data_IF_088191551289
#
_entry.id   IF_088191551289
#
_cell.length_a   1.000
_cell.length_b   1.000
_cell.length_c   1.000
_cell.angle_alpha   90.00
_cell.angle_beta   90.00
_cell.angle_gamma   90.00
#
_symmetry.space_group_name_H-M   'P 1'
#
loop_
_entity.id
_entity.type
_entity.pdbx_description
1 polymer ?
#
# COMPACT_ATOMS: atom_id res chain seq x y z
N UNK A 1 23.81 6.74 -0.82
CA UNK A 1 22.79 6.11 -0.15
C UNK A 1 21.98 5.92 1.11
N UNK A 2 23.09 6.20 1.77
CA UNK A 2 21.73 6.88 3.33
C UNK A 2 20.77 7.56 3.05
N UNK A 3 21.24 9.05 2.72
CA UNK A 3 20.23 10.26 2.52
C UNK A 3 18.96 9.47 1.41
N UNK A 4 18.57 8.44 0.48
CA UNK A 4 17.28 7.40 -0.01
C UNK A 4 16.89 7.37 1.19
N UNK A 5 16.92 6.44 2.00
CA UNK A 5 16.21 5.66 3.13
C UNK A 5 15.42 7.17 4.09
N UNK A 6 16.20 8.08 4.33
CA UNK A 6 15.74 9.06 5.32
C UNK A 6 14.50 9.47 5.13
N UNK A 7 14.30 9.62 3.79
CA UNK A 7 13.47 10.17 3.09
C UNK A 7 12.17 9.51 2.71
N UNK A 8 12.34 8.41 2.94
CA UNK A 8 11.25 7.26 2.78
C UNK A 8 10.44 7.14 3.93
N UNK A 9 9.47 8.10 3.97
CA UNK A 9 8.01 7.63 4.39
C UNK A 9 7.72 6.20 4.91
N UNK A 10 7.59 5.50 5.88
CA UNK A 10 7.45 4.18 6.22
C UNK A 10 6.41 3.81 5.69
N UNK A 11 5.44 4.75 5.63
CA UNK A 11 3.91 4.23 4.72
C UNK A 11 4.09 3.68 3.59
N UNK A 12 4.89 4.32 2.55
CA UNK A 12 5.08 4.09 1.25
C UNK A 12 6.01 2.87 1.14
N UNK A 13 6.78 2.40 2.21
CA UNK A 13 7.61 0.99 2.34
C UNK A 13 6.62 0.01 2.71
N UNK A 14 5.80 0.35 3.42
CA UNK A 14 5.09 -0.79 4.34
C UNK A 14 3.59 -1.28 2.91
N UNK A 15 3.42 0.35 2.21
CA UNK A 15 2.14 0.00 0.95
C UNK A 15 3.21 -1.10 0.41
N UNK A 16 4.07 -0.74 -0.20
CA UNK A 16 5.17 -1.64 -1.31
C UNK A 16 5.22 -3.03 -1.01
N UNK A 17 5.61 -3.15 0.28
CA UNK A 17 5.75 -4.28 1.33
C UNK A 17 4.68 -5.58 1.21
N UNK A 18 3.39 -4.92 1.12
CA UNK A 18 2.39 -5.38 1.30
C UNK A 18 1.60 -5.79 -0.18
N UNK A 19 1.67 -4.98 -1.16
CA UNK A 19 1.79 -5.51 -2.11
C UNK A 19 2.64 -6.19 -3.23
N UNK A 20 3.84 -6.70 -2.90
CA UNK A 20 4.77 -7.78 -3.09
C UNK A 20 4.78 -8.93 -2.26
N UNK A 21 4.31 -9.01 -1.18
CA UNK A 21 4.10 -10.18 -0.42
C UNK A 21 2.13 -10.93 -1.04
N UNK A 22 1.19 -10.03 -1.60
CA UNK A 22 -0.07 -10.40 -1.70
C UNK A 22 0.24 -10.89 -3.08
N UNK A 23 1.21 -10.07 -3.88
CA UNK A 23 1.87 -10.66 -5.51
C UNK A 23 2.29 -11.99 -5.66
N UNK A 24 3.58 -12.13 -4.40
CA UNK A 24 4.38 -13.09 -4.27
C UNK A 24 3.41 -14.40 -3.37
N UNK A 25 2.33 -14.51 -2.98
CA UNK A 25 1.52 -15.55 -2.63
C UNK A 25 -0.06 -15.32 -3.89
N UNK A 26 0.13 -14.82 -5.04
CA UNK A 26 -0.85 -15.33 -5.85
C UNK A 26 -0.44 -15.96 -6.80
N UNK A 27 1.26 -15.74 -6.87
CA UNK A 27 2.11 -16.75 -7.60
C UNK A 27 2.39 -18.28 -6.96
N UNK A 28 2.64 -17.89 -5.73
CA UNK A 28 2.39 -19.35 -4.83
C UNK A 28 1.74 -19.86 -4.97
N UNK A 29 -0.12 -19.50 -5.02
CA UNK A 29 -0.80 -19.98 -4.67
C UNK A 29 -2.17 -20.07 -5.67
N UNK A 30 -1.34 -20.06 -7.35
CA UNK A 30 -2.24 -19.66 -8.27
C UNK A 30 -3.33 -21.07 -8.41
N UNK A 31 -2.67 -22.33 -8.29
CA UNK A 31 -3.38 -23.37 -8.83
C UNK A 31 -4.96 -23.89 -7.68
N UNK A 32 -5.19 -22.61 -6.61
CA UNK A 32 -5.91 -22.78 -5.90
C UNK A 32 -7.20 -21.71 -5.85
N UNK A 33 -7.84 -21.96 -6.75
CA UNK A 33 -8.87 -20.99 -6.98
C UNK A 33 -9.24 -20.56 -5.51
N UNK A 34 -9.61 -21.18 -4.78
CA UNK A 34 -10.48 -20.56 -3.28
C UNK A 34 -9.37 -19.56 -2.53
N UNK A 35 -8.29 -19.97 -2.63
CA UNK A 35 -7.17 -19.22 -2.19
C UNK A 35 -6.99 -17.75 -3.00
N UNK A 36 -6.66 -18.13 -4.02
CA UNK A 36 -6.68 -16.97 -4.90
C UNK A 36 -7.36 -16.22 -4.74
N UNK A 37 -8.68 -16.17 -5.03
CA UNK A 37 -9.96 -15.35 -4.68
C UNK A 37 -10.17 -14.82 -3.37
N UNK A 38 -9.71 -15.45 -2.57
CA UNK A 38 -9.09 -14.61 -1.36
C UNK A 38 -8.38 -13.74 -1.20
N UNK A 39 -6.70 -13.78 -1.70
CA UNK A 39 -5.78 -13.09 -2.22
C UNK A 39 -6.06 -11.53 -2.65
N UNK A 40 -6.69 -12.13 -3.93
CA UNK A 40 -7.22 -10.55 -4.82
C UNK A 40 -8.40 -10.20 -3.84
N UNK A 41 -9.28 -10.55 -3.10
CA UNK A 41 -10.33 -9.93 -2.04
C UNK A 41 -9.46 -8.79 -0.95
N UNK A 42 -8.19 -9.56 -0.84
CA UNK A 42 -7.16 -8.94 0.40
C UNK A 42 -6.36 -7.93 -0.22
N UNK A 43 -6.22 -8.13 -1.90
CA UNK A 43 -5.41 -7.63 -2.42
C UNK A 43 -6.19 -5.65 -2.70
N UNK A 44 -7.68 -6.15 -3.55
CA UNK A 44 -8.42 -4.94 -3.27
C UNK A 44 -8.27 -4.25 -2.36
N UNK A 45 -9.23 -4.90 -1.23
CA UNK A 45 -8.93 -4.32 -0.03
C UNK A 45 -8.16 -3.64 1.01
N UNK A 46 -6.90 -3.67 0.56
CA UNK A 46 -5.30 -3.41 1.03
C UNK A 46 -5.69 -1.95 0.47
N UNK A 47 -5.57 -2.10 -1.14
CA UNK A 47 -5.52 -1.13 -2.51
C UNK A 47 -6.08 -0.04 -1.81
N UNK A 48 -7.70 -0.37 -1.43
CA UNK A 48 -8.13 1.00 -1.09
C UNK A 48 -8.01 1.09 0.00
N UNK A 49 -7.26 0.66 1.04
CA UNK A 49 -7.31 1.44 2.10
C UNK A 49 -6.01 2.17 2.02
N UNK A 50 -5.07 2.07 1.51
CA UNK A 50 -3.94 2.71 1.09
C UNK A 50 -4.34 3.71 0.29
N UNK A 51 -5.35 3.47 -0.49
CA UNK A 51 -5.65 4.86 -1.35
C UNK A 51 -6.31 6.06 -0.63
N UNK A 52 -7.19 5.78 0.31
CA UNK A 52 -7.82 5.90 1.16
C UNK A 52 -6.74 7.00 2.28
N UNK A 53 -6.00 6.25 2.93
CA UNK A 53 -4.74 6.78 3.60
C UNK A 53 -4.20 7.79 2.54
N UNK A 54 -3.52 7.93 1.68
CA UNK A 54 -2.95 8.44 0.72
C UNK A 54 -3.61 9.86 0.50
N UNK A 55 -4.97 9.23 0.30
CA UNK A 55 -5.79 10.63 -0.04
C UNK A 55 -6.10 11.64 1.12
N UNK A 56 -6.18 10.96 2.10
CA UNK A 56 -6.38 11.77 3.46
C UNK A 56 -5.24 12.40 3.89
N UNK A 57 -4.23 12.11 3.50
CA UNK A 57 -2.61 12.89 4.12
C UNK A 57 -2.57 13.99 3.05
N UNK A 58 -2.84 13.66 2.00
CA UNK A 58 -2.92 14.29 0.76
C UNK A 58 -3.53 15.65 1.37
N UNK A 59 -5.07 15.87 1.55
CA UNK A 59 -5.58 16.76 1.75
C UNK A 59 -5.33 17.12 3.07
N UNK A 60 -4.51 16.62 4.28
CA UNK A 60 -4.14 17.84 5.57
C UNK A 60 -3.25 18.25 5.12
N UNK A 61 -1.96 17.59 4.13
CA UNK A 61 -1.10 18.13 3.62
C UNK A 61 -1.22 19.95 3.50
N UNK A 62 -2.17 19.61 2.33
CA UNK A 62 -2.43 21.00 1.43
C UNK A 62 -3.29 21.68 2.21
N UNK A 63 -4.22 21.28 3.07
CA UNK A 63 -4.83 22.42 4.06
C UNK A 63 -3.90 22.86 5.49
N UNK A 64 -2.26 22.49 5.08
CA UNK A 64 -1.38 23.03 6.28
C UNK A 64 -0.83 24.36 5.90
N UNK A 65 -0.64 24.18 4.49
CA UNK A 65 0.02 24.72 3.80
C UNK A 65 -0.61 26.16 3.31
N UNK A 66 -1.94 26.13 3.15
CA UNK A 66 -3.09 27.31 3.20
C UNK A 66 -2.91 28.30 4.33
N UNK A 67 -2.64 27.69 5.44
CA UNK A 67 -2.58 28.44 6.76
C UNK A 67 -1.99 28.84 7.32
N UNK A 68 -0.36 28.97 6.49
CA UNK A 68 0.77 29.63 6.69
C UNK A 68 1.13 30.44 6.01
#
# INVERSE_FOLDING_TARGET
MKEFLTKLKFEYVFAFAVLIILAAALFIFKDNNDVVNTIITVFVSSISAITAFFFTKTQIENKKEEKQ
#
